data_IF_557651199601
#
_entry.id   IF_557651199601
#
_cell.length_a   1.000
_cell.length_b   1.000
_cell.length_c   1.000
_cell.angle_alpha   90.00
_cell.angle_beta   90.00
_cell.angle_gamma   90.00
#
_symmetry.space_group_name_H-M   'P 1'
#
loop_
_entity.id
_entity.type
_entity.pdbx_description
1 polymer ?
#
# COMPACT_ATOMS: atom_id res chain seq x y z
N UNK A 1 -23.68 7.59 2.43
CA UNK A 1 -24.92 8.49 3.42
C UNK A 1 -26.73 7.61 4.00
N UNK A 2 -27.03 6.40 2.77
CA UNK A 2 -28.17 6.17 3.36
C UNK A 2 -28.28 5.17 4.83
N UNK A 3 -29.38 5.32 5.49
CA UNK A 3 -29.53 5.10 7.29
C UNK A 3 -28.80 5.54 8.15
N UNK A 4 -28.00 6.91 7.81
CA UNK A 4 -28.15 7.96 9.19
C UNK A 4 -28.67 7.64 10.13
N UNK A 5 -29.96 8.48 9.68
CA UNK A 5 -31.52 8.67 10.56
C UNK A 5 -31.97 7.07 11.03
N UNK A 6 -31.16 6.01 10.80
CA UNK A 6 -31.80 4.93 11.72
C UNK A 6 -31.16 4.37 12.89
N UNK A 7 -31.76 3.90 14.31
CA UNK A 7 -31.21 3.50 15.38
C UNK A 7 -30.44 2.35 14.80
N UNK A 8 -29.17 2.78 15.39
CA UNK A 8 -27.83 1.86 15.43
C UNK A 8 -27.90 0.81 16.87
N UNK A 9 -27.73 -0.59 16.36
CA UNK A 9 -27.34 -1.43 17.62
C UNK A 9 -26.13 -1.02 18.34
N UNK A 10 -26.16 -2.11 19.10
CA UNK A 10 -24.54 -2.25 20.07
C UNK A 10 -24.48 -1.03 20.76
N UNK A 11 -23.31 -0.46 21.69
CA UNK A 11 -22.85 -0.14 22.40
C UNK A 11 -21.58 0.85 21.67
N UNK A 12 -20.91 2.08 21.70
CA UNK A 12 -19.86 2.78 21.16
C UNK A 12 -18.56 2.86 22.66
N UNK A 13 -17.89 2.51 22.47
CA UNK A 13 -16.16 1.95 23.06
C UNK A 13 -15.44 2.79 21.86
N UNK A 14 -14.14 2.85 22.92
CA UNK A 14 -12.71 3.70 22.40
C UNK A 14 -11.90 3.01 23.57
N UNK A 15 -10.65 2.66 23.03
CA UNK A 15 -9.24 2.21 23.31
C UNK A 15 -8.50 3.35 23.03
N UNK A 16 -7.94 4.35 23.70
CA UNK A 16 -6.61 5.63 23.37
C UNK A 16 -5.92 5.67 24.29
N UNK A 17 -4.61 6.23 23.85
CA UNK A 17 -3.83 6.79 24.55
C UNK A 17 -4.04 7.58 25.83
N UNK A 18 -4.92 8.01 26.20
CA UNK A 18 -5.30 9.31 27.23
C UNK A 18 -5.07 9.05 28.44
N UNK A 19 -4.72 10.21 29.14
CA UNK A 19 -3.43 9.78 30.41
C UNK A 19 -4.70 9.84 31.37
N UNK A 20 -4.43 8.48 32.06
CA UNK A 20 -5.22 7.93 33.07
C UNK A 20 -5.51 9.00 34.49
N UNK A 21 -4.65 10.01 34.54
CA UNK A 21 -4.80 10.72 35.68
C UNK A 21 -5.79 11.66 35.71
N UNK A 22 -6.21 11.83 34.05
CA UNK A 22 -7.07 12.87 33.88
C UNK A 22 -5.92 14.53 33.23
N UNK A 23 -4.73 13.94 33.02
CA UNK A 23 -3.31 15.06 32.99
C UNK A 23 -3.47 14.91 31.36
N UNK A 24 -2.48 15.78 30.62
CA UNK A 24 -2.31 15.48 29.18
C UNK A 24 -1.09 14.82 28.81
N UNK A 25 -0.48 13.91 29.18
CA UNK A 25 0.37 13.16 28.86
C UNK A 25 -0.42 11.86 28.09
N UNK A 26 -1.33 12.19 26.76
CA UNK A 26 -1.96 11.73 26.37
C UNK A 26 -1.39 10.77 24.98
N UNK A 27 -0.26 9.81 25.51
CA UNK A 27 0.41 9.27 24.40
C UNK A 27 0.95 8.11 25.23
N UNK A 28 1.34 6.76 24.51
CA UNK A 28 2.08 5.93 25.04
C UNK A 28 3.44 6.07 24.53
N UNK A 29 4.70 5.42 25.12
CA UNK A 29 5.76 5.38 24.57
C UNK A 29 5.97 4.18 24.40
N UNK A 30 6.57 3.70 23.53
CA UNK A 30 7.05 2.23 23.06
C UNK A 30 8.65 2.42 22.86
N UNK A 31 9.22 1.73 23.35
CA UNK A 31 10.86 1.26 23.51
C UNK A 31 10.98 0.46 22.31
N UNK A 32 12.30 0.89 21.95
CA UNK A 32 13.05 0.43 21.12
C UNK A 32 13.38 -0.97 21.11
N UNK A 33 12.43 -1.95 20.05
CA UNK A 33 12.59 -3.20 19.65
C UNK A 33 11.41 -3.31 20.09
N UNK A 34 10.51 -2.81 20.95
CA UNK A 34 9.42 -3.43 21.85
C UNK A 34 7.81 -3.60 21.12
N UNK A 35 6.98 -4.74 21.64
CA UNK A 35 5.69 -4.26 21.13
C UNK A 35 4.76 -4.07 22.12
N UNK A 36 3.85 -2.94 22.19
CA UNK A 36 3.08 -2.62 22.62
C UNK A 36 1.50 -3.13 22.62
N UNK A 37 0.57 -3.42 23.00
CA UNK A 37 -0.63 -3.83 22.48
C UNK A 37 -1.36 -2.50 23.14
N UNK A 38 -2.30 -2.19 21.94
CA UNK A 38 -2.61 -0.82 21.86
C UNK A 38 -4.64 -1.08 21.98
N UNK A 39 -4.83 -2.49 21.85
CA UNK A 39 -6.14 -2.35 22.11
C UNK A 39 -6.22 -4.16 22.41
N UNK A 40 -6.58 -4.48 23.56
CA UNK A 40 -7.41 -5.77 23.82
C UNK A 40 -8.72 -5.61 24.43
N UNK A 41 -9.38 -6.33 23.57
CA UNK A 41 -10.79 -6.01 23.12
C UNK A 41 -11.89 -7.39 23.72
N UNK A 42 -12.38 -7.40 24.51
CA UNK A 42 -13.24 -8.78 24.37
C UNK A 42 -14.57 -8.53 24.17
N UNK A 43 -15.08 -9.29 24.03
CA UNK A 43 -16.43 -9.70 23.62
C UNK A 43 -16.58 -9.50 21.76
N UNK A 44 -17.98 -9.88 21.50
CA UNK A 44 -18.24 -9.66 20.05
C UNK A 44 -18.26 -8.05 19.67
N UNK A 45 -18.02 -7.56 18.44
CA UNK A 45 -17.65 -6.26 18.39
C UNK A 45 -17.71 -5.97 16.71
N UNK A 46 -17.16 -4.55 16.20
CA UNK A 46 -16.58 -4.01 15.21
C UNK A 46 -15.66 -3.12 15.64
N UNK A 47 -14.54 -2.93 14.87
CA UNK A 47 -13.54 -1.65 15.07
C UNK A 47 -14.61 -1.01 13.61
N UNK A 48 -14.89 0.45 14.05
CA UNK A 48 -15.40 1.23 12.95
C UNK A 48 -14.57 2.25 12.70
N UNK A 49 -13.33 2.60 13.46
CA UNK A 49 -12.67 3.51 13.13
C UNK A 49 -10.92 3.44 14.29
N UNK A 50 -10.01 3.22 13.28
CA UNK A 50 -8.88 3.80 13.73
C UNK A 50 -8.00 5.24 13.63
N UNK A 51 -7.54 5.81 14.14
CA UNK A 51 -7.19 7.19 14.52
C UNK A 51 -5.87 6.68 15.44
N UNK A 52 -4.23 7.26 14.14
CA UNK A 52 -2.99 7.57 14.90
C UNK A 52 -2.27 8.40 14.52
N UNK A 53 -1.12 9.00 15.52
CA UNK A 53 -0.02 9.55 15.22
C UNK A 53 1.19 9.12 15.91
N UNK A 54 2.52 9.35 15.20
CA UNK A 54 3.47 8.75 15.39
C UNK A 54 4.32 10.29 15.70
N UNK A 55 5.33 9.91 16.71
CA UNK A 55 6.54 11.12 16.66
C UNK A 55 7.76 10.23 16.82
N UNK A 56 8.50 10.42 16.23
CA UNK A 56 9.60 9.37 16.34
C UNK A 56 10.97 10.46 16.04
N UNK A 57 12.12 10.01 15.91
CA UNK A 57 12.93 10.71 15.44
C UNK A 57 13.99 10.01 14.42
N UNK A 58 13.53 8.60 13.89
CA UNK A 58 13.88 7.72 13.33
C UNK A 58 13.83 8.45 11.83
N UNK A 59 14.08 8.57 10.63
CA UNK A 59 13.77 8.94 9.14
C UNK A 59 12.58 8.05 8.98
N UNK A 60 12.66 6.68 8.79
CA UNK A 60 11.65 6.03 8.55
C UNK A 60 10.47 5.10 9.53
N UNK A 61 10.38 5.61 10.61
CA UNK A 61 9.81 5.58 11.32
C UNK A 61 8.03 4.63 10.84
N UNK A 62 7.91 5.44 9.41
CA UNK A 62 6.22 4.76 9.25
C UNK A 62 6.79 3.49 8.82
N UNK A 63 7.58 3.21 8.13
CA UNK A 63 8.23 1.51 7.44
C UNK A 63 8.58 0.52 8.70
N UNK A 64 9.22 1.65 9.77
CA UNK A 64 9.82 0.23 11.29
C UNK A 64 9.08 0.56 12.18
N UNK A 65 7.75 1.08 12.06
CA UNK A 65 7.03 0.44 13.08
C UNK A 65 5.52 -0.60 12.49
N UNK A 66 5.16 -1.61 12.94
CA UNK A 66 4.59 -2.50 12.32
C UNK A 66 3.61 -2.45 12.76
N UNK A 67 2.26 -2.42 12.38
CA UNK A 67 0.63 -2.82 12.78
C UNK A 67 0.11 -4.14 12.62
N UNK A 68 -0.07 -4.68 13.57
CA UNK A 68 -0.36 -6.33 14.07
C UNK A 68 -1.43 -6.37 14.41
N UNK A 69 -2.80 -6.71 13.87
CA UNK A 69 -4.47 -6.96 14.73
C UNK A 69 -4.44 -8.98 14.68
N UNK A 70 -5.19 -8.93 15.42
CA UNK A 70 -5.68 -10.62 15.50
C UNK A 70 -6.57 -10.80 15.84
N UNK A 71 -7.80 -11.79 15.06
CA UNK A 71 -8.95 -11.68 15.52
C UNK A 71 -9.28 -13.07 16.55
N UNK A 72 -10.27 -13.12 17.21
CA UNK A 72 -10.64 -13.97 17.92
C UNK A 72 -9.34 -15.05 18.87
N UNK A 73 -9.36 -16.26 18.63
CA UNK A 73 -8.11 -17.14 19.23
C UNK A 73 -7.06 -17.34 18.18
N UNK A 74 -7.12 -16.21 16.64
CA UNK A 74 -5.91 -16.68 16.38
C UNK A 74 -4.11 -16.36 16.65
N UNK A 75 -3.42 -17.15 16.47
CA UNK A 75 -2.00 -16.83 16.38
C UNK A 75 -1.05 -16.08 15.75
N UNK A 76 -1.53 -16.40 14.25
CA UNK A 76 -0.81 -15.49 13.32
C UNK A 76 -2.03 -14.13 13.45
N UNK A 77 -1.38 -13.52 13.04
CA UNK A 77 -1.93 -11.50 12.78
C UNK A 77 -2.57 -11.87 11.44
N UNK A 78 -3.78 -11.56 11.18
CA UNK A 78 -4.62 -11.17 10.22
C UNK A 78 -5.04 -9.59 9.41
N UNK A 79 -3.37 -8.95 10.02
CA UNK A 79 -3.06 -7.65 9.44
C UNK A 79 -1.82 -7.81 9.95
N UNK A 80 -0.85 -7.58 8.80
CA UNK A 80 0.68 -7.45 9.05
C UNK A 80 1.39 -6.21 8.55
N UNK A 81 1.46 -5.24 8.89
CA UNK A 81 2.08 -4.25 7.92
C UNK A 81 2.40 -3.66 8.53
N UNK A 82 4.06 -2.49 7.67
CA UNK A 82 4.38 -1.53 8.10
C UNK A 82 3.30 -0.35 8.28
N UNK A 83 3.22 0.93 9.37
CA UNK A 83 1.74 1.56 9.39
C UNK A 83 1.90 2.49 8.47
N UNK A 84 3.03 3.38 8.26
CA UNK A 84 2.63 4.08 6.92
C UNK A 84 2.09 3.35 5.68
N UNK A 85 2.24 2.28 5.25
CA UNK A 85 2.05 1.46 3.82
C UNK A 85 0.36 1.43 4.23
N UNK A 86 0.15 0.37 5.31
CA UNK A 86 -1.15 0.30 6.00
C UNK A 86 -2.13 1.44 5.49
N UNK A 87 -1.28 3.04 5.78
CA UNK A 87 -2.41 3.82 5.90
C UNK A 87 -2.48 4.32 4.76
N UNK A 88 -1.63 3.59 3.48
CA UNK A 88 -1.27 4.08 2.07
C UNK A 88 -0.56 4.76 1.37
N UNK A 89 0.26 5.26 2.26
CA UNK A 89 1.74 6.37 2.17
C UNK A 89 2.97 5.18 2.27
N UNK A 90 3.29 4.62 1.10
CA UNK A 90 4.48 3.95 1.16
C UNK A 90 5.91 4.38 1.04
N UNK A 91 6.89 3.86 0.64
CA UNK A 91 8.20 4.75 1.06
C UNK A 91 9.04 5.26 2.69
N UNK A 92 8.17 4.76 3.45
CA UNK A 92 8.61 5.17 4.88
C UNK A 92 8.13 6.75 5.21
N UNK A 93 7.85 7.20 4.77
CA UNK A 93 7.29 8.38 4.47
C UNK A 93 5.43 9.29 4.73
N UNK A 94 5.21 10.28 4.89
CA UNK A 94 4.17 10.91 4.80
C UNK A 94 3.82 11.55 4.10
N UNK A 95 2.59 11.87 3.10
CA UNK A 95 1.87 12.52 2.10
C UNK A 95 0.53 12.96 2.79
N UNK A 96 0.11 13.67 1.81
CA UNK A 96 -0.97 14.38 1.98
C UNK A 96 -2.26 13.69 1.24
N UNK A 97 -2.97 12.83 1.74
CA UNK A 97 -4.95 12.72 0.94
C UNK A 97 -5.61 11.99 1.97
N UNK A 98 -6.60 12.04 1.03
CA UNK A 98 -8.10 11.68 1.70
C UNK A 98 -8.69 11.03 0.77
N UNK A 99 -9.04 9.76 1.06
CA UNK A 99 -9.78 8.76 0.31
C UNK A 99 -11.41 8.18 1.11
N UNK A 100 -12.10 7.72 1.45
CA UNK A 100 -13.29 6.81 1.81
C UNK A 100 -12.80 6.27 3.09
N UNK A 101 -12.22 5.16 2.99
CA UNK A 101 -11.63 4.24 4.18
C UNK A 101 -10.08 4.17 4.80
N UNK A 102 -9.53 5.16 3.82
CA UNK A 102 -8.07 5.44 4.39
C UNK A 102 -7.56 7.27 4.48
N UNK A 103 -6.99 7.66 5.23
CA UNK A 103 -6.49 9.15 4.98
C UNK A 103 -5.28 9.54 5.55
N UNK A 104 -4.21 10.24 5.01
CA UNK A 104 -3.16 10.66 5.70
C UNK A 104 -3.25 11.99 5.98
N UNK A 105 -3.30 12.60 7.45
CA UNK A 105 -3.29 14.45 6.98
C UNK A 105 -1.85 15.14 7.50
N UNK A 106 -1.53 15.41 6.40
CA UNK A 106 -0.22 16.14 6.89
C UNK A 106 -0.41 17.67 5.88
N UNK A 107 0.67 18.36 6.38
CA UNK A 107 1.29 19.62 5.36
C UNK A 107 0.81 19.10 3.70
N UNK A 108 -0.06 19.93 2.91
CA UNK A 108 -0.39 19.53 1.77
C UNK A 108 0.51 19.68 0.94
N UNK A 109 1.50 19.15 0.09
CA UNK A 109 2.04 19.27 -0.49
C UNK A 109 3.76 19.47 -0.18
N UNK A 110 3.50 18.70 1.26
CA UNK A 110 5.11 18.53 1.82
C UNK A 110 4.87 16.61 2.35
N UNK A 111 5.97 16.80 1.40
CA UNK A 111 6.64 14.76 2.46
C UNK A 111 7.31 14.96 3.51
N UNK A 112 6.80 14.74 4.34
CA UNK A 112 7.34 14.56 6.05
C UNK A 112 7.20 13.41 6.50
N UNK A 113 7.92 13.17 7.82
CA UNK A 113 7.74 11.96 9.22
C UNK A 113 6.73 12.29 9.95
N UNK A 114 5.77 13.19 9.87
CA UNK A 114 4.38 13.02 10.65
C UNK A 114 2.88 13.14 10.26
N UNK A 115 1.88 12.66 10.58
CA UNK A 115 0.94 12.31 9.94
C UNK A 115 -0.41 11.75 11.02
N UNK A 116 -1.57 12.66 10.95
CA UNK A 116 -2.42 12.17 11.75
C UNK A 116 -3.39 10.44 10.39
N UNK A 117 -3.55 9.56 10.95
CA UNK A 117 -3.53 8.35 10.24
C UNK A 117 -4.65 8.30 10.65
N UNK A 118 -5.47 7.79 9.36
CA UNK A 118 -7.15 6.89 9.72
C UNK A 118 -7.22 6.25 8.90
N UNK A 119 -7.99 5.52 9.57
CA UNK A 119 -8.76 3.91 8.96
C UNK A 119 -10.11 3.75 9.64
N UNK A 120 -10.68 3.50 8.58
CA UNK A 120 -12.78 3.25 8.01
C UNK A 120 -12.94 2.11 7.83
N UNK A 121 -12.07 1.12 7.90
CA UNK A 121 -12.86 -0.11 7.40
C UNK A 121 -13.51 -0.59 8.54
N UNK A 122 -14.55 -1.50 8.33
CA UNK A 122 -15.10 -2.31 9.31
C UNK A 122 -14.15 -3.58 9.86
N UNK A 123 -13.82 -4.01 10.67
CA UNK A 123 -13.27 -5.04 11.10
C UNK A 123 -13.75 -5.87 12.69
N UNK A 124 -14.66 -6.81 12.21
CA UNK A 124 -15.55 -7.31 13.10
C UNK A 124 -15.04 -8.47 13.59
N UNK A 125 -15.19 -9.00 14.89
CA UNK A 125 -14.49 -9.90 15.75
C UNK A 125 -15.68 -10.39 16.50
N UNK A 126 -15.66 -12.13 16.77
CA UNK A 126 -16.67 -12.72 17.74
C UNK A 126 -16.79 -12.64 19.30
N UNK A 127 -15.45 -12.64 19.55
CA UNK A 127 -14.74 -13.39 20.67
C UNK A 127 -14.11 -12.49 21.96
N UNK A 128 -12.84 -11.66 20.80
CA UNK A 128 -12.13 -10.95 21.15
C UNK A 128 -11.07 -10.14 20.03
N UNK A 129 -9.95 -9.23 19.88
CA UNK A 129 -9.29 -8.26 19.21
C UNK A 129 -8.10 -8.13 19.98
N UNK A 130 -7.26 -8.31 19.39
CA UNK A 130 -6.09 -7.95 19.91
C UNK A 130 -5.08 -6.81 18.57
N UNK A 131 -4.91 -5.83 18.90
CA UNK A 131 -4.17 -4.90 18.11
C UNK A 131 -2.76 -4.51 18.32
N UNK A 132 -1.59 -4.84 17.96
CA UNK A 132 -0.30 -4.35 18.77
C UNK A 132 0.78 -3.34 17.85
N UNK A 133 1.42 -2.62 18.11
CA UNK A 133 2.08 -1.68 17.41
C UNK A 133 3.56 -2.04 18.10
N UNK A 134 4.70 -2.58 16.89
CA UNK A 134 5.68 -3.02 17.24
C UNK A 134 7.03 -1.93 16.63
N UNK A 135 7.68 -1.28 17.66
CA UNK A 135 8.53 -0.12 17.18
C UNK A 135 9.67 -1.33 16.91
N UNK A 136 10.54 -1.28 15.32
CA UNK A 136 11.42 -1.47 15.18
C UNK A 136 12.13 -0.35 14.77
N UNK A 137 11.97 0.35 15.43
CA UNK A 137 12.98 1.58 15.14
C UNK A 137 14.36 1.80 16.17
N UNK A 138 15.32 2.13 15.70
CA UNK A 138 16.20 2.76 16.73
C UNK A 138 16.37 3.71 18.04
N UNK A 139 14.98 4.32 18.16
CA UNK A 139 14.61 5.06 19.06
C UNK A 139 13.02 4.52 19.34
N UNK A 140 13.18 5.56 21.00
CA UNK A 140 11.67 5.26 21.38
C UNK A 140 10.10 6.15 20.50
N UNK A 141 9.46 5.25 20.33
CA UNK A 141 8.26 6.20 19.57
C UNK A 141 7.46 6.84 20.68
N UNK A 142 6.71 7.81 20.42
CA UNK A 142 5.26 8.15 21.00
C UNK A 142 4.56 7.94 20.07
N UNK A 143 3.54 7.22 20.75
CA UNK A 143 1.67 7.29 19.55
C UNK A 143 0.85 7.81 20.09
N UNK A 144 0.33 8.37 19.55
CA UNK A 144 -1.30 8.74 20.12
C UNK A 144 -2.09 8.05 19.12
N UNK A 145 -3.29 7.41 19.69
CA UNK A 145 -4.02 6.52 19.07
C UNK A 145 -5.59 6.31 19.52
N UNK A 146 -6.72 6.41 18.56
CA UNK A 146 -8.14 5.89 19.37
C UNK A 146 -8.05 4.66 18.38
N UNK A 147 -9.04 3.49 18.76
CA UNK A 147 -9.52 2.62 18.76
C UNK A 147 -10.79 2.44 18.83
N UNK A 148 -11.87 3.05 18.18
CA UNK A 148 -13.25 3.28 18.00
C UNK A 148 -13.97 2.01 17.40
N UNK A 149 -14.65 1.82 18.65
CA UNK A 149 -15.30 0.13 18.45
C UNK A 149 -17.09 -0.24 18.70
N UNK A 150 -17.96 -0.62 18.47
CA UNK A 150 -19.18 -0.91 18.49
C UNK A 150 -19.28 -2.52 19.09
N UNK A 151 -19.66 -2.45 20.50
CA UNK A 151 -19.73 -3.68 20.95
C UNK A 151 -21.48 -4.17 20.58
N UNK A 152 -21.23 -5.53 19.41
CA UNK A 152 -22.90 -6.01 18.88
C UNK A 152 -22.01 -7.12 18.46
N UNK A 153 -23.70 -8.62 18.72
CA UNK A 153 -23.34 -9.15 17.87
C UNK A 153 -22.51 -9.19 16.59
N UNK A 154 -21.60 -10.09 15.79
CA UNK A 154 -21.22 -10.21 14.46
C UNK A 154 -22.10 -11.28 13.96
N UNK A 155 -22.45 -11.04 12.83
CA UNK A 155 -23.37 -12.32 11.94
C UNK A 155 -22.10 -13.27 11.70
N UNK A 156 -23.04 -14.64 11.78
CA UNK A 156 -22.27 -15.85 11.31
C UNK A 156 -21.55 -15.94 10.25
N UNK A 157 -22.11 -15.07 9.07
CA UNK A 157 -21.55 -15.50 7.72
C UNK A 157 -20.48 -14.05 7.53
N UNK A 158 -20.34 -13.17 8.68
CA UNK A 158 -19.55 -11.64 8.43
C UNK A 158 -18.03 -12.84 8.36
N UNK A 159 -17.36 -11.98 7.57
CA UNK A 159 -16.00 -11.87 7.25
C UNK A 159 -14.99 -10.95 8.57
N UNK A 160 -13.90 -11.66 8.45
CA UNK A 160 -13.13 -10.97 9.31
C UNK A 160 -11.96 -10.05 7.73
N UNK A 161 -11.19 -8.89 8.17
CA UNK A 161 -10.65 -8.13 7.95
C UNK A 161 -9.03 -8.30 8.00
N UNK A 162 -8.87 -8.13 6.53
CA UNK A 162 -7.11 -8.41 5.91
C UNK A 162 -6.12 -7.42 5.68
N UNK A 163 -5.30 -7.26 6.44
CA UNK A 163 -4.31 -6.74 5.41
C UNK A 163 -2.79 -7.28 5.62
N UNK A 164 -1.91 -7.81 4.43
CA UNK A 164 -0.49 -8.10 4.19
C UNK A 164 0.04 -7.26 3.52
N UNK A 165 1.63 -6.54 3.75
CA UNK A 165 2.06 -6.25 2.51
C UNK A 165 2.89 -7.24 2.47
N UNK A 166 3.88 -6.91 1.30
CA UNK A 166 4.89 -7.46 -0.02
C UNK A 166 6.00 -6.53 0.02
N UNK A 167 6.58 -6.77 -0.88
CA UNK A 167 7.95 -6.18 -1.61
C UNK A 167 8.47 -6.64 -2.40
N UNK A 168 9.26 -6.72 -3.65
CA UNK A 168 9.86 -7.12 -4.29
C UNK A 168 10.87 -5.71 -4.74
N UNK A 169 12.26 -5.93 -4.46
CA UNK A 169 13.16 -4.87 -5.19
C UNK A 169 14.67 -5.51 -5.21
N UNK A 170 15.15 -5.55 -6.49
CA UNK A 170 14.23 -4.88 -7.65
C UNK A 170 12.97 -6.01 -7.97
N UNK A 171 12.30 -6.02 -9.03
CA UNK A 171 11.27 -7.14 -9.46
C UNK A 171 12.21 -7.53 -10.47
N UNK A 172 12.03 -8.72 -10.90
CA UNK A 172 12.61 -9.48 -12.15
C UNK A 172 12.80 -9.31 -13.27
N UNK A 173 13.12 -8.22 -13.98
CA UNK A 173 12.83 -7.51 -15.43
C UNK A 173 13.68 -8.34 -16.10
N UNK A 174 13.52 -8.81 -16.96
CA UNK A 174 13.06 -9.32 -18.75
C UNK A 174 14.15 -8.61 -19.24
N UNK A 175 14.06 -7.91 -19.70
CA UNK A 175 14.29 -6.90 -20.74
C UNK A 175 15.50 -5.27 -20.22
N UNK A 176 16.44 -5.38 -21.15
CA UNK A 176 18.07 -4.30 -21.65
C UNK A 176 16.88 -3.13 -22.04
N UNK A 177 16.30 -2.23 -21.40
CA UNK A 177 15.83 -1.23 -21.75
C UNK A 177 16.62 -0.32 -22.30
N UNK A 178 18.36 -0.20 -21.83
CA UNK A 178 18.76 0.79 -22.41
C UNK A 178 19.50 0.41 -24.17
N UNK A 179 19.95 -0.72 -24.07
CA UNK A 179 19.88 -1.07 -25.71
C UNK A 179 19.04 -0.76 -26.44
N UNK A 180 17.64 -1.10 -25.51
CA UNK A 180 16.53 -1.10 -26.90
C UNK A 180 16.51 0.22 -26.95
N UNK A 181 16.52 1.36 -25.81
CA UNK A 181 16.97 2.80 -26.40
C UNK A 181 17.68 3.16 -27.38
N UNK A 182 19.11 2.42 -27.12
CA UNK A 182 20.47 2.62 -28.38
C UNK A 182 19.65 2.56 -29.47
N UNK A 183 19.25 1.39 -29.43
CA UNK A 183 18.40 1.07 -30.73
C UNK A 183 17.32 1.82 -31.47
N UNK A 184 16.65 2.39 -30.52
CA UNK A 184 15.56 3.49 -31.02
C UNK A 184 16.44 5.09 -31.76
N UNK A 185 17.35 4.86 -31.20
CA UNK A 185 18.58 5.90 -31.23
C UNK A 185 19.20 5.87 -32.44
N UNK A 186 20.04 4.78 -32.89
CA UNK A 186 20.38 4.28 -34.10
C UNK A 186 19.56 4.47 -35.42
N UNK A 187 18.38 4.00 -35.30
CA UNK A 187 17.27 3.74 -36.23
C UNK A 187 16.62 5.08 -36.40
N UNK A 188 16.83 6.37 -35.63
CA UNK A 188 15.47 7.31 -35.62
C UNK A 188 14.32 6.54 -36.02
N UNK A 189 14.02 5.95 -34.86
CA UNK A 189 13.06 5.79 -35.30
C UNK A 189 12.15 6.03 -33.95
N UNK A 190 11.35 6.97 -33.50
CA UNK A 190 10.62 6.60 -32.22
C UNK A 190 10.12 5.95 -31.30
N UNK A 191 9.24 4.60 -32.19
CA UNK A 191 8.66 3.85 -30.94
C UNK A 191 9.44 2.84 -31.23
N UNK A 192 10.60 2.39 -31.66
CA UNK A 192 11.44 0.90 -31.61
C UNK A 192 11.53 0.30 -30.59
N UNK A 193 11.48 0.92 -29.53
CA UNK A 193 11.66 0.49 -28.05
C UNK A 193 10.32 -0.38 -27.91
N UNK A 194 9.49 0.75 -27.61
CA UNK A 194 7.86 0.29 -27.22
C UNK A 194 7.41 -0.89 -27.95
N UNK A 195 8.04 -0.75 -29.62
CA UNK A 195 7.52 -1.72 -30.38
C UNK A 195 8.27 -3.22 -30.01
N UNK A 196 9.19 -3.17 -29.38
CA UNK A 196 10.01 -4.26 -28.89
C UNK A 196 9.74 -4.61 -27.54
N UNK A 197 9.57 -3.83 -26.54
CA UNK A 197 8.53 -4.31 -25.26
C UNK A 197 7.27 -5.01 -25.64
N UNK A 198 6.74 -4.20 -26.57
CA UNK A 198 4.92 -4.96 -26.79
C UNK A 198 5.02 -6.26 -27.53
N UNK A 199 6.25 -6.44 -28.12
CA UNK A 199 6.19 -7.86 -28.62
C UNK A 199 6.57 -9.03 -27.86
N UNK A 200 7.15 -8.61 -26.15
CA UNK A 200 6.92 -9.55 -25.19
C UNK A 200 5.84 -10.20 -25.06
N UNK A 201 5.66 -11.34 -24.34
CA UNK A 201 4.07 -12.33 -24.28
C UNK A 201 4.31 -12.62 -22.50
N UNK A 202 3.41 -12.43 -21.61
CA UNK A 202 3.28 -13.14 -20.61
C UNK A 202 1.88 -13.83 -20.29
N UNK A 203 2.36 -14.98 -20.62
CA UNK A 203 1.23 -16.18 -20.96
C UNK A 203 0.73 -16.90 -19.65
N UNK A 204 1.38 -16.42 -18.59
CA UNK A 204 0.73 -17.16 -17.13
C UNK A 204 0.99 -16.23 -16.17
N UNK A 205 1.89 -15.32 -16.12
CA UNK A 205 1.33 -14.27 -14.74
C UNK A 205 2.55 -14.70 -13.75
N UNK A 206 3.34 -15.65 -13.79
CA UNK A 206 3.99 -16.47 -12.68
C UNK A 206 4.85 -15.65 -12.27
N UNK A 207 5.59 -15.02 -12.91
CA UNK A 207 6.55 -13.48 -12.57
C UNK A 207 5.86 -12.33 -12.30
N UNK A 208 5.13 -12.26 -12.60
CA UNK A 208 4.30 -10.80 -11.96
C UNK A 208 4.73 -10.37 -10.11
N UNK A 209 4.47 -9.08 -10.45
CA UNK A 209 4.48 -8.49 -8.75
C UNK A 209 3.11 -9.24 -8.14
N UNK A 210 3.43 -10.04 -7.37
CA UNK A 210 2.66 -10.26 -6.37
C UNK A 210 1.62 -9.53 -5.27
N UNK A 211 0.56 -9.28 -5.46
CA UNK A 211 0.30 -8.06 -4.58
C UNK A 211 -0.94 -9.01 -3.44
N UNK A 212 -1.40 -10.21 -3.27
CA UNK A 212 -2.53 -10.70 -2.56
C UNK A 212 -2.05 -12.13 -3.20
N UNK A 213 -2.02 -13.42 -2.42
CA UNK A 213 -2.16 -14.42 -2.58
C UNK A 213 -2.76 -15.04 -1.17
N UNK A 214 -4.17 -15.19 -1.44
CA UNK A 214 -4.93 -15.71 -0.49
C UNK A 214 -5.79 -17.04 -0.74
N UNK A 215 -6.04 -17.91 0.42
CA UNK A 215 -6.51 -18.99 0.02
C UNK A 215 -7.78 -18.81 1.35
N UNK A 216 -9.08 -19.28 1.16
CA UNK A 216 -10.25 -19.69 1.47
C UNK A 216 -11.46 -18.58 0.97
N UNK A 217 -12.51 -18.23 1.28
CA UNK A 217 -13.89 -17.09 1.22
C UNK A 217 -13.70 -16.42 1.54
N UNK A 218 -14.41 -15.36 0.31
CA UNK A 218 -13.83 -13.86 0.43
C UNK A 218 -13.93 -12.97 -0.12
N UNK A 219 -13.74 -11.82 -0.48
CA UNK A 219 -13.10 -10.57 -1.45
C UNK A 219 -12.56 -9.76 -1.08
N UNK A 220 -11.60 -9.03 -1.88
CA UNK A 220 -10.63 -8.41 -2.03
C UNK A 220 -11.00 -7.22 -2.14
N UNK A 221 -10.82 -5.64 -1.46
CA UNK A 221 -11.61 -4.84 -1.29
C UNK A 221 -10.69 -3.31 -1.70
N UNK A 222 -9.36 -3.63 -1.83
CA UNK A 222 -8.19 -3.29 -2.74
C UNK A 222 -7.03 -2.78 -1.89
N UNK A 223 -5.79 -1.90 -2.47
CA UNK A 223 -4.88 -2.40 -2.24
C UNK A 223 -3.97 -0.13 -2.30
N UNK A 224 -2.88 -0.37 -1.96
CA UNK A 224 -2.24 0.42 -2.30
C UNK A 224 -0.66 -0.17 -2.75
N UNK A 225 -0.36 0.54 -3.69
CA UNK A 225 0.87 0.10 -4.61
C UNK A 225 2.47 0.86 -4.53
N UNK A 226 3.22 0.89 -4.00
CA UNK A 226 4.00 1.93 -4.18
C UNK A 226 5.30 1.25 -5.00
N UNK A 227 5.84 2.26 -6.28
CA UNK A 227 7.30 1.86 -7.20
C UNK A 227 7.66 3.33 -6.65
N UNK A 228 9.37 2.82 -6.35
CA UNK A 228 10.64 3.71 -6.96
C UNK A 228 10.76 3.08 -8.27
N UNK A 229 10.72 3.86 -9.42
CA UNK A 229 10.99 3.88 -10.69
C UNK A 229 12.85 4.05 -10.51
N UNK A 230 13.57 2.93 -10.65
CA UNK A 230 14.73 2.75 -10.02
C UNK A 230 15.32 2.94 -11.48
N UNK A 231 14.73 1.81 -12.58
CA UNK A 231 15.47 1.88 -13.88
C UNK A 231 15.09 2.85 -15.00
N UNK A 232 14.63 4.13 -15.15
CA UNK A 232 14.13 5.01 -16.06
C UNK A 232 15.00 5.18 -16.96
N UNK A 233 14.75 4.94 -18.31
CA UNK A 233 15.48 5.56 -19.39
C UNK A 233 14.24 6.66 -20.54
N UNK A 234 15.01 8.19 -19.85
CA UNK A 234 14.00 9.23 -20.87
C UNK A 234 13.75 9.16 -21.75
N UNK A 235 12.80 9.06 -22.29
CA UNK A 235 11.94 9.43 -23.40
C UNK A 235 11.33 7.79 -24.03
N UNK A 236 11.49 6.90 -22.90
CA UNK A 236 10.91 5.75 -23.25
C UNK A 236 10.68 4.84 -21.11
N UNK A 237 10.34 3.78 -21.21
CA UNK A 237 10.12 2.97 -19.55
C UNK A 237 9.25 3.66 -18.84
N UNK A 238 8.44 4.17 -19.02
CA UNK A 238 7.34 4.53 -17.90
C UNK A 238 6.82 2.57 -17.37
N UNK A 239 6.95 3.12 -15.68
CA UNK A 239 6.59 1.84 -15.06
C UNK A 239 5.39 1.39 -15.22
N UNK A 240 4.17 2.40 -15.32
CA UNK A 240 3.20 1.77 -15.34
C UNK A 240 2.20 1.07 -16.57
N UNK A 241 3.05 0.34 -17.33
CA UNK A 241 2.23 -0.22 -18.44
C UNK A 241 1.77 -1.97 -18.03
N UNK A 242 1.85 -2.39 -17.13
CA UNK A 242 2.14 -3.38 -16.80
C UNK A 242 0.41 -4.14 -16.21
N UNK A 243 0.73 -4.81 -16.72
CA UNK A 243 -1.31 -5.49 -16.69
C UNK A 243 -1.61 -5.89 -15.25
N UNK A 244 -2.78 -5.94 -14.43
CA UNK A 244 -3.48 -6.65 -13.66
C UNK A 244 -4.05 -7.95 -14.22
N UNK A 245 -4.04 -8.69 -13.03
CA UNK A 245 -4.05 -9.98 -13.55
C UNK A 245 -4.39 -10.80 -12.13
N UNK A 246 -6.05 -10.86 -11.80
CA UNK A 246 -7.11 -11.65 -10.74
C UNK A 246 -7.16 -13.17 -11.60
N UNK A 247 -6.57 -14.24 -10.46
CA UNK A 247 -6.46 -15.27 -10.85
C UNK A 247 -7.39 -15.38 -9.82
N UNK A 248 -8.85 -15.86 -10.08
CA UNK A 248 -9.90 -16.13 -8.75
C UNK A 248 -10.20 -17.98 -9.14
N UNK A 249 -10.22 -18.69 -7.95
CA UNK A 249 -10.49 -19.82 -7.91
C UNK A 249 -10.37 -21.02 -8.15
N UNK A 250 -8.95 -20.72 -9.00
CA UNK A 250 -7.56 -21.42 -9.59
C UNK A 250 -7.77 -21.40 -10.85
N UNK A 251 -8.54 -20.18 -11.37
CA UNK A 251 -8.50 -20.29 -13.01
C UNK A 251 -6.91 -20.04 -13.69
N UNK A 252 -7.14 -20.96 -14.84
CA UNK A 252 -5.97 -21.01 -15.59
C UNK A 252 -5.94 -19.64 -16.39
N UNK A 253 -4.54 -18.89 -16.68
CA UNK A 253 -4.20 -17.74 -18.16
C UNK A 253 -5.05 -18.35 -19.34
N UNK A 254 -6.08 -17.29 -19.81
CA UNK A 254 -5.85 -16.22 -18.99
C UNK A 254 -7.14 -15.64 -18.32
N UNK A 255 -6.72 -14.95 -17.16
CA UNK A 255 -7.33 -14.51 -16.06
C UNK A 255 -9.01 -14.12 -16.69
N UNK A 256 -9.99 -14.49 -16.66
CA UNK A 256 -11.27 -13.33 -16.68
C UNK A 256 -11.04 -12.00 -16.31
N UNK A 257 -10.11 -11.71 -15.63
CA UNK A 257 -9.98 -10.43 -14.75
C UNK A 257 -8.22 -9.79 -15.41
N UNK A 258 -8.22 -9.39 -16.29
CA UNK A 258 -7.12 -8.92 -17.03
C UNK A 258 -7.33 -7.74 -17.37
N UNK A 259 -6.04 -6.73 -17.39
CA UNK A 259 -6.04 -5.23 -17.02
C UNK A 259 -5.23 -5.22 -18.41
N UNK A 260 -4.99 -3.79 -18.47
CA UNK A 260 -4.61 -3.43 -19.75
C UNK A 260 -3.29 -2.54 -19.11
N UNK A 261 -2.91 -2.06 -18.09
CA UNK A 261 -2.25 -1.01 -17.73
C UNK A 261 -1.91 -0.92 -16.16
N UNK A 262 -1.08 -0.70 -15.05
CA UNK A 262 -1.11 -0.04 -13.60
C UNK A 262 -1.75 1.54 -13.48
N UNK A 263 -1.83 2.06 -14.63
CA UNK A 263 -2.44 3.27 -14.29
C UNK A 263 -3.84 3.77 -14.52
N UNK A 264 -4.28 2.66 -15.72
CA UNK A 264 -5.90 1.96 -15.66
C UNK A 264 -5.96 1.21 -15.00
N UNK A 265 -5.61 0.64 -14.42
CA UNK A 265 -6.44 -0.47 -12.82
C UNK A 265 -6.56 0.70 -11.62
N UNK A 266 -4.93 1.48 -11.48
CA UNK A 266 -5.67 2.97 -10.78
C UNK A 266 -6.88 4.12 -11.43
N UNK A 267 -7.70 3.74 -11.97
CA UNK A 267 -8.57 4.65 -12.88
C UNK A 267 -7.85 5.97 -13.15
N UNK A 268 -6.55 6.33 -13.64
CA UNK A 268 -6.33 7.11 -14.74
C UNK A 268 -6.11 6.59 -16.02
N UNK A 269 -5.30 7.32 -16.80
CA UNK A 269 -4.70 6.95 -17.77
C UNK A 269 -3.48 7.92 -18.60
N UNK A 270 -2.48 7.50 -19.53
CA UNK A 270 -1.22 8.25 -20.13
C UNK A 270 -0.41 8.82 -18.77
N UNK A 271 -0.09 7.53 -18.05
CA UNK A 271 0.48 8.06 -17.09
C UNK A 271 -0.36 8.73 -15.98
N UNK A 272 -0.02 9.78 -15.55
CA UNK A 272 -0.75 10.80 -14.70
C UNK A 272 -0.84 12.14 -14.60
N UNK A 273 -1.30 12.46 -16.01
CA UNK A 273 -1.35 13.79 -16.40
C UNK A 273 -1.82 14.82 -15.48
N UNK A 274 -2.61 14.40 -14.22
CA UNK A 274 -2.89 15.34 -12.91
C UNK A 274 -1.96 15.29 -12.24
N UNK A 275 -1.12 14.73 -12.24
CA UNK A 275 0.03 14.36 -11.11
C UNK A 275 -0.48 13.94 -9.95
N UNK A 276 -0.16 14.14 -8.56
CA UNK A 276 -0.32 14.26 -7.57
C UNK A 276 -2.11 14.48 -6.94
N UNK A 277 -3.11 13.62 -7.05
CA UNK A 277 -4.64 13.34 -6.73
C UNK A 277 -4.93 12.05 -5.42
N UNK A 278 -6.33 12.74 -5.16
CA UNK A 278 -6.96 11.92 -4.39
C UNK A 278 -8.60 12.11 -4.52
N UNK A 279 -8.94 10.91 -4.62
CA UNK A 279 -10.90 10.41 -4.66
C UNK A 279 -10.97 9.73 -3.75
N UNK A 280 -12.25 9.42 -3.43
CA UNK A 280 -12.80 8.68 -2.26
C UNK A 280 -12.60 7.15 -2.76
N UNK A 281 -12.44 6.69 -3.76
CA UNK A 281 -11.80 5.29 -4.44
C UNK A 281 -10.58 5.03 -5.13
N UNK A 282 -9.57 5.83 -5.51
CA UNK A 282 -8.60 5.61 -6.14
C UNK A 282 -7.59 7.24 -6.20
N UNK A 283 -6.53 7.04 -6.38
CA UNK A 283 -5.72 7.80 -6.75
C UNK A 283 -3.79 8.11 -6.55
N UNK A 284 -3.03 8.97 -5.96
CA UNK A 284 -2.13 8.71 -5.94
C UNK A 284 -1.30 9.37 -4.46
N UNK A 285 -1.55 8.47 -3.76
CA UNK A 285 -1.21 9.61 -2.16
C UNK A 285 -0.05 9.86 -1.91
N UNK A 286 1.03 9.28 -2.86
CA UNK A 286 2.49 10.06 -3.09
C UNK A 286 2.77 10.05 -4.43
N UNK A 287 3.30 11.18 -4.82
CA UNK A 287 3.86 11.48 -6.14
C UNK A 287 5.41 12.42 -5.92
N UNK A 288 6.35 11.63 -6.06
CA UNK A 288 7.52 12.41 -5.26
C UNK A 288 8.90 12.19 -7.19
N UNK A 289 8.40 12.89 -8.00
CA UNK A 289 9.43 12.35 -9.11
C UNK A 289 10.93 13.45 -8.92
N UNK A 290 11.96 13.02 -9.63
CA UNK A 290 13.31 13.47 -9.25
C UNK A 290 13.64 14.18 -10.31
N UNK A 291 14.16 15.21 -9.69
CA UNK A 291 14.58 16.61 -10.86
C UNK A 291 16.15 17.04 -11.15
N UNK A 292 16.56 17.22 -11.70
CA UNK A 292 18.03 17.46 -12.40
C UNK A 292 18.82 18.56 -11.25
N UNK A 293 17.76 19.76 -10.74
CA UNK A 293 18.62 20.10 -9.77
C UNK A 293 18.15 20.43 -8.42
N UNK A 294 17.43 18.87 -8.22
CA UNK A 294 17.19 18.92 -6.84
C UNK A 294 16.53 19.88 -6.18
N UNK A 295 15.48 20.68 -6.84
CA UNK A 295 14.71 21.79 -6.08
C UNK A 295 13.01 20.85 -6.23
N UNK A 296 13.50 20.35 -4.86
CA UNK A 296 11.79 20.54 -4.47
C UNK A 296 10.76 21.16 -4.79
N UNK A 297 9.85 21.01 -5.56
CA UNK A 297 8.38 21.60 -5.52
C UNK A 297 8.34 22.95 -5.71
N UNK A 298 7.77 23.89 -6.34
CA UNK A 298 6.89 24.93 -6.07
C UNK A 298 5.77 25.50 -7.79
N UNK A 299 6.01 25.00 -8.86
CA UNK A 299 5.15 25.48 -10.05
C UNK A 299 4.79 24.27 -10.53
N UNK A 300 5.21 22.85 -10.79
CA UNK A 300 3.73 22.23 -11.59
C UNK A 300 4.33 20.47 -10.61
N UNK A 301 3.14 20.00 -10.18
CA UNK A 301 2.70 18.95 -9.34
C UNK A 301 3.21 17.88 -10.63
N UNK A 302 3.33 17.63 -12.07
CA UNK A 302 3.35 17.06 -13.31
C UNK A 302 4.87 17.07 -14.04
N UNK A 303 5.16 15.85 -14.19
CA UNK A 303 6.12 15.72 -15.66
C UNK A 303 5.21 14.71 -16.75
N UNK A 304 5.89 15.05 -18.06
CA UNK A 304 5.60 14.05 -18.95
C UNK A 304 6.25 12.59 -17.94
N UNK A 305 5.19 11.39 -18.86
CA UNK A 305 5.04 10.10 -18.06
C UNK A 305 6.37 9.74 -18.58
N UNK A 306 7.24 9.63 -19.57
CA UNK A 306 8.34 9.39 -20.05
C UNK A 306 9.33 9.90 -19.77
N UNK A 307 9.65 10.44 -18.90
CA UNK A 307 10.22 11.70 -18.01
C UNK A 307 10.24 11.17 -16.43
N UNK A 308 9.11 10.19 -16.18
CA UNK A 308 9.14 10.36 -15.04
C UNK A 308 9.97 9.40 -14.62
N UNK A 309 10.39 9.50 -13.12
CA UNK A 309 12.02 9.19 -12.33
C UNK A 309 11.60 9.47 -10.90
N UNK A 310 11.09 8.01 -10.05
CA UNK A 310 11.08 8.72 -8.34
C UNK A 310 10.06 7.65 -7.78
N UNK A 311 9.58 7.95 -6.80
CA UNK A 311 8.94 7.64 -5.46
C UNK A 311 7.14 7.79 -6.01
N UNK A 312 6.23 6.69 -6.07
CA UNK A 312 4.59 7.18 -6.07
C UNK A 312 4.45 5.95 -5.55
N UNK A 313 3.06 6.02 -4.93
CA UNK A 313 2.05 5.06 -4.15
C UNK A 313 0.65 5.69 -4.74
N UNK A 314 0.22 4.90 -5.08
CA UNK A 314 -0.97 4.97 -6.05
C UNK A 314 -1.79 4.20 -5.29
N UNK A 315 -3.28 4.20 -4.82
CA UNK A 315 -4.47 3.40 -4.20
C UNK A 315 -5.51 3.08 -5.17
N UNK A 316 -6.32 2.04 -5.08
CA UNK A 316 -7.55 1.99 -5.24
C UNK A 316 -8.13 0.65 -4.40
N UNK A 317 -9.45 1.40 -3.85
CA UNK A 317 -10.33 1.14 -2.98
C UNK A 317 -11.67 0.12 -4.12
N UNK A 318 -11.83 -1.06 -4.15
CA UNK A 318 -13.27 -1.78 -4.67
C UNK A 318 -14.08 -1.58 -3.70
N UNK A 319 -14.61 -0.60 -2.95
CA UNK A 319 -15.84 -0.53 -2.51
C UNK A 319 -17.07 -1.16 -2.81
N UNK A 320 -17.30 -0.66 -3.87
CA UNK A 320 -18.77 -0.46 -4.50
C UNK A 320 -18.42 -1.97 -5.64
N UNK A 321 -17.05 -2.17 -5.74
CA UNK A 321 -17.02 -3.31 -6.82
C UNK A 321 -15.70 -4.24 -6.57
N UNK A 322 -16.20 -5.19 -5.03
CA UNK A 322 -15.24 -5.81 -4.33
C UNK A 322 -14.81 -7.36 -5.42
N UNK A 323 -13.39 -7.96 -5.50
CA UNK A 323 -13.50 -8.71 -6.07
C UNK A 323 -13.69 -9.97 -5.31
N UNK A 324 -14.69 -10.78 -5.59
CA UNK A 324 -15.47 -12.05 -5.09
C UNK A 324 -14.58 -13.35 -5.11
N UNK A 325 -13.97 -13.92 -4.20
CA UNK A 325 -13.69 -15.39 -4.57
C UNK A 325 -14.06 -16.49 -3.46
N UNK A 326 -14.44 -17.49 -3.47
CA UNK A 326 -14.86 -18.76 -2.87
C UNK A 326 -14.03 -19.77 -2.37
N UNK A 327 -12.51 -20.11 -3.03
CA UNK A 327 -11.55 -20.82 -2.58
C UNK A 327 -10.20 -20.28 -2.94
N UNK A 328 -9.73 -19.17 -3.72
CA UNK A 328 -8.48 -18.29 -3.66
C UNK A 328 -8.71 -17.19 -4.39
N UNK A 329 -7.80 -16.25 -3.98
CA UNK A 329 -7.35 -15.58 -4.93
C UNK A 329 -5.80 -14.92 -5.28
N UNK A 330 -5.47 -15.31 -6.25
CA UNK A 330 -4.08 -14.67 -7.02
C UNK A 330 -4.27 -13.13 -7.36
N UNK A 331 -4.36 -12.37 -6.81
CA UNK A 331 -3.84 -10.79 -7.53
C UNK A 331 -2.19 -10.38 -7.84
N UNK A 332 -1.87 -10.26 -8.96
CA UNK A 332 -0.74 -9.91 -9.37
C UNK A 332 -0.76 -8.71 -10.77
N UNK A 333 0.57 -7.99 -10.88
CA UNK A 333 0.53 -6.98 -11.41
C UNK A 333 2.12 -6.96 -12.35
N UNK A 334 1.88 -6.88 -13.73
CA UNK A 334 3.32 -7.02 -14.57
C UNK A 334 4.40 -5.41 -13.82
N UNK A 335 5.13 -5.80 -14.08
CA UNK A 335 6.04 -4.65 -13.69
C UNK A 335 7.01 -4.13 -15.04
N UNK A 336 6.08 -3.52 -15.61
CA UNK A 336 6.00 -3.03 -17.14
C UNK A 336 5.53 -3.89 -17.62
N UNK A 337 5.07 -3.53 -18.65
CA UNK A 337 4.63 -4.65 -19.89
C UNK A 337 5.48 -6.26 -20.33
N UNK A 338 4.48 -6.91 -20.32
CA UNK A 338 5.55 -8.16 -20.35
C UNK A 338 6.32 -8.83 -19.13
N UNK A 339 6.87 -7.50 -17.88
CA UNK A 339 7.41 -7.72 -16.39
C UNK A 339 8.99 -7.20 -16.91
N UNK A 340 8.97 -6.65 -18.19
CA UNK A 340 10.24 -5.98 -18.90
C UNK A 340 11.14 -5.11 -18.17
N UNK A 341 10.48 -4.55 -17.13
CA UNK A 341 11.54 -3.87 -15.91
C UNK A 341 11.75 -3.88 -14.60
N UNK A 342 12.87 -3.64 -14.25
CA UNK A 342 13.86 -4.02 -12.58
C UNK A 342 13.11 -2.59 -12.08
N UNK A 343 12.11 -2.70 -10.79
CA UNK A 343 11.80 -1.77 -10.15
C UNK A 343 11.56 -2.07 -8.94
N UNK A 344 11.65 -0.77 -7.91
CA UNK A 344 11.45 -1.42 -6.45
C UNK A 344 9.81 -1.36 -6.14
N UNK A 345 8.79 -2.30 -5.88
CA UNK A 345 7.49 -2.93 -5.64
C UNK A 345 7.35 -3.06 -4.34
N UNK A 346 6.46 -2.15 -3.65
CA UNK A 346 5.82 -2.24 -1.91
C UNK A 346 4.05 -2.64 -2.47
N UNK A 347 3.70 -3.18 -1.69
CA UNK A 347 2.38 -3.15 -1.65
C UNK A 347 1.67 -3.15 -0.16
N UNK A 348 0.35 -3.20 -0.14
CA UNK A 348 -0.45 -3.59 0.85
C UNK A 348 -1.99 -3.87 0.69
N UNK A 349 -2.08 -5.76 0.52
CA UNK A 349 -3.54 -5.73 -0.27
C UNK A 349 -4.77 -5.55 0.87
N UNK A 350 -5.73 -5.06 1.04
CA UNK A 350 -6.87 -5.19 1.91
C UNK A 350 -8.35 -5.98 1.41
N UNK A 351 -8.83 -6.83 2.42
CA UNK A 351 -9.93 -7.60 1.69
C UNK A 351 -10.39 -8.29 3.22
N UNK A 352 -11.26 -8.73 3.00
CA UNK A 352 -12.19 -9.49 3.72
C UNK A 352 -12.17 -11.17 3.25
N UNK A 353 -12.36 -12.40 4.47
CA UNK A 353 -12.22 -13.47 4.32
C UNK A 353 -12.69 -14.40 5.59
N UNK A 354 -13.17 -15.81 5.23
CA UNK A 354 -12.82 -16.48 6.52
C UNK A 354 -11.89 -16.88 7.14
N UNK A 355 -11.78 -17.20 8.68
CA UNK A 355 -10.61 -18.22 8.92
C UNK A 355 -10.85 -19.47 8.70
N UNK A 356 -9.80 -20.05 8.54
CA UNK A 356 -8.60 -19.81 9.00
C UNK A 356 -7.52 -19.36 7.97
N UNK A 357 -6.95 -18.16 7.84
CA UNK A 357 -6.61 -17.83 6.42
C UNK A 357 -4.65 -18.22 6.09
N UNK A 358 -4.75 -18.81 4.81
CA UNK A 358 -3.11 -18.36 4.31
C UNK A 358 -1.98 -17.62 5.20
N UNK A 359 -0.99 -18.34 6.12
CA UNK A 359 -0.14 -17.91 6.50
C UNK A 359 0.53 -16.82 5.39
N UNK A 360 0.62 -15.52 6.13
CA UNK A 360 1.77 -14.36 5.37
C UNK A 360 2.57 -14.79 5.24
N UNK A 361 3.71 -14.70 3.56
CA UNK A 361 4.80 -13.97 3.89
C UNK A 361 5.37 -13.87 5.37
N UNK A 362 6.55 -14.02 5.54
CA UNK A 362 7.30 -13.61 6.78
C UNK A 362 7.58 -11.82 6.26
N UNK A 363 7.50 -11.13 7.36
CA UNK A 363 7.42 -9.54 7.04
C UNK A 363 9.16 -9.78 7.15
N UNK A 364 9.70 -8.90 5.90
CA UNK A 364 11.26 -9.09 5.74
C UNK A 364 11.69 -8.30 7.11
N UNK A 365 13.23 -8.27 7.18
CA UNK A 365 13.91 -7.98 8.36
C UNK A 365 13.88 -5.82 7.75
N UNK A 366 14.15 -5.12 8.57
CA UNK A 366 14.01 -4.03 8.44
C UNK A 366 14.52 -3.82 7.38
N UNK A 367 16.04 -3.57 7.11
CA UNK A 367 16.93 -3.49 6.34
C UNK A 367 16.53 -3.87 4.97
N UNK A 368 15.73 -5.18 4.98
CA UNK A 368 15.72 -5.30 3.51
C UNK A 368 13.67 -4.39 3.35
N UNK A 369 13.18 -4.06 4.70
CA UNK A 369 11.75 -3.27 3.92
C UNK A 369 12.56 -1.55 3.53
N UNK A 370 13.13 -1.43 3.87
CA UNK A 370 13.64 0.45 3.71
C UNK A 370 13.77 1.04 2.77
N UNK A 371 13.23 1.75 2.19
CA UNK A 371 13.21 2.71 0.44
C UNK A 371 14.67 3.17 -0.12
N UNK A 372 15.11 3.09 -0.81
CA UNK A 372 16.01 3.87 -1.24
C UNK A 372 15.87 5.14 -1.09
N UNK A 373 17.31 5.40 -0.74
CA UNK A 373 17.27 6.85 -0.19
C UNK A 373 16.94 7.61 -1.58
N UNK A 374 17.01 8.86 -1.45
CA UNK A 374 17.15 9.77 -2.40
C UNK A 374 18.07 10.10 -3.36
N UNK A 375 19.01 10.36 -2.63
CA UNK A 375 20.36 10.40 -3.34
C UNK A 375 20.47 9.05 -4.39
N UNK A 376 20.54 7.90 -3.50
CA UNK A 376 20.43 6.24 -4.31
C UNK A 376 19.65 6.60 -5.28
N UNK A 377 18.25 6.84 -5.46
CA UNK A 377 17.42 6.84 -6.43
C UNK A 377 18.13 7.95 -7.66
N UNK A 378 18.66 9.27 -7.28
CA UNK A 378 18.90 10.21 -8.56
C UNK A 378 20.24 9.55 -9.41
N UNK A 379 20.71 8.89 -8.15
CA UNK A 379 22.39 8.12 -8.63
C UNK A 379 21.95 7.22 -9.78
N UNK A 380 20.94 6.36 -9.89
CA UNK A 380 20.51 5.51 -10.46
C UNK A 380 19.87 6.36 -11.90
N UNK A 381 18.80 6.75 -11.64
CA UNK A 381 18.06 7.73 -12.85
C UNK A 381 19.65 8.62 -13.28
N UNK A 382 20.16 9.58 -12.98
CA UNK A 382 20.84 10.50 -13.68
C UNK A 382 22.50 9.96 -13.82
N UNK A 383 22.58 8.79 -13.48
CA UNK A 383 23.88 8.19 -13.59
C UNK A 383 25.39 8.97 -13.07
N UNK A 384 25.22 9.52 -11.98
CA UNK A 384 25.87 10.40 -12.04
C UNK A 384 26.06 10.24 -10.38
N UNK A 385 27.40 10.49 -9.55
CA UNK A 385 28.42 10.00 -8.62
C UNK A 385 27.67 10.97 -7.46
#
# INVERSE_FOLDING_TARGET
MQQLYLRKEGTSHRASSWDRTGGNRDCLEITAGAAAVIADLEGPGIVKHIWMTIGARDKYAFRKALLRMYWDDEREPSVDAPVGDFFGVGHGVASHYVSMPLNMITTQGVVENKAAMNCFFEMPFRRNARIELVNECEHDLVLYYYVDYVKQPVPEDGFYFHASWRRENPTKGTSDLERLKAGQDAQDQATYADVKVCEIKNLTGDDNYVLLDAEGEGHYVGCNLSIDHINPVPGFSWPGEGDDMFFIDGEPWPPRLHGTGTEDYFCAAWGYPSGQYYAPYHGLSLYAPIRENGDAWRESNTIPFLEYSGKMTQYRFHIVDPIIFRSSLRFSIEHGHGNAQSNDYSSVAYWYQREPHKAFPEMLPVALRLPLAEKESARRFYRTF
#
